data_IF_678670074714
#
_entry.id   IF_678670074714
#
_cell.length_a   1.000
_cell.length_b   1.000
_cell.length_c   1.000
_cell.angle_alpha   90.00
_cell.angle_beta   90.00
_cell.angle_gamma   90.00
#
_symmetry.space_group_name_H-M   'P 1'
#
loop_
_entity.id
_entity.type
_entity.pdbx_description
1 polymer ?
#
# COMPACT_ATOMS: atom_id res chain seq x y z
N UNK A 1 -30.36 5.24 10.48
CA UNK A 1 -29.73 6.33 10.02
C UNK A 1 -29.10 5.51 8.66
N UNK A 2 -29.28 5.85 7.62
CA UNK A 2 -28.07 5.29 6.44
C UNK A 2 -27.04 6.70 6.68
N UNK A 3 -26.20 6.46 7.01
CA UNK A 3 -25.11 6.65 6.74
C UNK A 3 -24.68 6.86 5.73
N UNK A 4 -24.84 8.35 5.04
CA UNK A 4 -24.29 8.17 3.16
C UNK A 4 -22.90 7.68 3.16
N UNK A 5 -22.51 7.04 2.60
CA UNK A 5 -21.12 6.53 1.98
C UNK A 5 -20.34 7.45 1.75
N UNK A 6 -19.37 8.02 2.64
CA UNK A 6 -18.15 9.16 2.37
C UNK A 6 -17.95 9.10 1.22
N UNK A 7 -17.17 9.93 0.50
CA UNK A 7 -16.21 9.75 -1.00
C UNK A 7 -15.43 10.55 -0.31
N UNK A 8 -14.41 9.80 -0.65
CA UNK A 8 -12.79 10.51 -0.31
C UNK A 8 -11.76 10.47 -1.90
N UNK A 9 -10.70 11.12 -1.79
CA UNK A 9 -9.67 11.38 -2.86
C UNK A 9 -8.72 10.49 -2.89
N UNK A 10 -7.65 10.18 -4.27
CA UNK A 10 -6.67 9.56 -3.59
C UNK A 10 -5.50 10.36 -2.59
N UNK A 11 -5.68 11.67 -3.04
CA UNK A 11 -5.15 12.68 -2.31
C UNK A 11 -5.13 13.10 -0.70
N UNK A 12 -6.28 12.59 -0.24
CA UNK A 12 -7.10 12.93 1.19
C UNK A 12 -6.27 11.52 2.08
N UNK A 13 -6.35 10.58 1.62
CA UNK A 13 -4.75 9.50 2.45
C UNK A 13 -3.38 9.67 1.59
N UNK A 14 -3.38 9.54 0.57
CA UNK A 14 -1.78 9.65 0.52
C UNK A 14 -1.14 9.95 1.31
N UNK A 15 0.09 9.15 1.60
CA UNK A 15 1.01 9.56 2.71
C UNK A 15 2.73 8.96 2.22
N UNK A 16 3.49 9.74 2.43
CA UNK A 16 5.10 9.55 2.31
C UNK A 16 5.90 9.04 3.64
N UNK A 17 6.77 8.16 3.28
CA UNK A 17 7.74 8.40 4.58
C UNK A 17 8.95 7.90 4.01
N UNK A 18 9.87 8.33 4.72
CA UNK A 18 11.24 8.94 4.54
C UNK A 18 12.51 8.23 5.51
N UNK A 19 13.00 6.84 4.92
CA UNK A 19 14.30 6.26 6.14
C UNK A 19 15.54 6.71 5.69
N UNK A 20 16.62 6.70 6.24
CA UNK A 20 18.19 6.42 6.01
C UNK A 20 18.22 4.94 6.25
N UNK A 21 19.23 4.15 5.67
CA UNK A 21 19.34 2.76 5.47
C UNK A 21 20.34 2.51 6.77
N UNK A 22 19.83 2.38 8.27
CA UNK A 22 21.11 1.81 8.96
C UNK A 22 21.67 0.52 8.32
N UNK A 23 23.26 0.31 9.72
CA UNK A 23 23.34 -0.99 9.61
C UNK A 23 22.35 -2.07 9.99
N UNK A 24 21.41 -2.08 11.32
CA UNK A 24 20.62 -2.50 11.57
C UNK A 24 19.04 -3.24 10.40
N UNK A 25 18.96 -2.72 9.75
CA UNK A 25 18.40 -2.51 8.36
C UNK A 25 18.53 -4.00 7.10
N UNK A 26 20.16 -4.32 7.66
CA UNK A 26 20.87 -5.05 6.12
C UNK A 26 21.09 -6.10 6.72
N UNK A 27 20.81 -6.94 5.76
CA UNK A 27 21.11 -8.45 5.35
C UNK A 27 22.84 -8.71 5.52
N UNK A 28 23.22 -10.30 5.76
CA UNK A 28 24.50 -10.56 5.49
C UNK A 28 24.82 -9.96 3.99
N UNK A 29 24.57 -10.20 3.22
CA UNK A 29 24.76 -8.87 1.84
C UNK A 29 24.76 -7.60 1.78
N UNK A 30 25.05 -6.99 2.70
CA UNK A 30 25.16 -5.22 3.21
C UNK A 30 24.04 -4.83 2.43
N UNK A 31 22.81 -5.00 2.39
CA UNK A 31 21.35 -4.92 1.23
C UNK A 31 20.13 -5.09 2.65
N UNK A 32 19.51 -3.82 1.83
CA UNK A 32 18.10 -3.98 2.45
C UNK A 32 17.47 -5.12 2.82
N UNK A 33 17.64 -5.40 4.13
CA UNK A 33 16.72 -6.78 4.40
C UNK A 33 15.29 -6.76 4.08
N UNK A 34 14.70 -7.80 3.27
CA UNK A 34 13.28 -7.93 2.94
C UNK A 34 12.43 -7.32 3.84
N UNK A 35 13.08 -8.60 5.08
CA UNK A 35 11.41 -8.20 6.03
C UNK A 35 11.33 -6.83 6.75
N UNK A 36 12.56 -6.17 6.66
CA UNK A 36 12.32 -4.71 7.43
C UNK A 36 12.00 -3.94 6.00
N UNK A 37 11.85 -4.47 4.97
CA UNK A 37 11.39 -3.47 4.08
C UNK A 37 9.73 -3.96 3.97
N UNK A 38 8.89 -4.98 4.15
CA UNK A 38 7.86 -5.34 4.22
C UNK A 38 7.48 -5.06 5.49
N UNK A 39 8.30 -4.67 6.53
CA UNK A 39 7.59 -4.10 7.54
C UNK A 39 7.22 -2.67 7.16
N UNK A 40 8.26 -1.75 6.78
CA UNK A 40 7.88 -0.50 6.45
C UNK A 40 6.34 -0.28 5.44
N UNK A 41 6.41 -1.19 4.46
CA UNK A 41 5.50 -1.39 3.54
C UNK A 41 4.00 -1.54 3.63
N UNK A 42 3.84 -2.26 5.14
CA UNK A 42 2.67 -2.66 5.40
C UNK A 42 2.80 -1.67 6.34
N UNK A 43 3.26 -0.98 7.22
CA UNK A 43 3.04 0.20 8.11
C UNK A 43 2.38 1.20 7.28
N UNK A 44 3.19 1.25 6.30
CA UNK A 44 2.38 2.42 5.51
C UNK A 44 1.78 2.71 4.80
N UNK A 45 1.00 1.20 4.54
CA UNK A 45 -0.36 1.05 3.22
C UNK A 45 -1.31 0.99 4.62
N UNK A 46 -1.10 0.84 5.99
CA UNK A 46 -1.58 0.68 6.91
C UNK A 46 -2.57 2.01 7.30
N UNK A 47 -1.24 2.95 7.46
CA UNK A 47 -1.56 4.57 7.93
C UNK A 47 -2.75 5.11 6.72
N UNK A 48 -2.39 4.75 5.33
CA UNK A 48 -3.24 5.33 4.09
C UNK A 48 -4.84 4.59 4.10
N UNK A 49 -4.76 3.44 4.76
CA UNK A 49 -6.12 2.86 4.53
C UNK A 49 -6.79 3.55 5.86
N UNK A 50 -6.40 3.39 7.18
CA UNK A 50 -6.76 4.05 8.34
C UNK A 50 -7.36 5.31 7.38
N UNK A 51 -6.39 6.42 6.79
CA UNK A 51 -7.07 7.39 6.90
C UNK A 51 -8.28 7.84 5.64
N UNK A 52 -7.88 6.72 5.04
CA UNK A 52 -9.63 6.95 3.78
C UNK A 52 -10.20 6.17 4.72
N UNK A 53 -10.11 4.94 5.53
CA UNK A 53 -11.47 4.56 5.89
C UNK A 53 -11.88 5.23 7.64
N UNK A 54 -11.36 6.18 8.21
CA UNK A 54 -11.18 6.42 9.35
C UNK A 54 -11.78 5.66 10.54
N UNK A 55 -10.72 4.18 10.56
CA UNK A 55 -11.60 3.30 11.29
C UNK A 55 -10.26 2.27 11.44
N UNK A 56 -10.20 1.19 12.39
CA UNK A 56 -9.09 0.09 12.36
C UNK A 56 -9.40 -0.38 10.88
N UNK A 57 -7.97 -1.00 10.81
CA UNK A 57 -7.64 -1.81 9.54
C UNK A 57 -7.06 -3.08 9.95
N UNK A 58 -7.27 -3.99 9.10
CA UNK A 58 -6.43 -5.49 9.26
C UNK A 58 -5.78 -6.04 7.76
N UNK A 59 -4.51 -5.98 7.84
CA UNK A 59 -3.94 -6.52 6.45
C UNK A 59 -4.65 -7.64 6.37
N UNK A 60 -5.25 -7.83 5.02
CA UNK A 60 -5.26 -9.09 4.16
C UNK A 60 -4.43 -10.06 3.20
N UNK A 61 -3.66 -9.44 3.02
CA UNK A 61 -2.79 -10.14 1.44
C UNK A 61 -1.86 -8.74 0.96
N UNK A 62 -1.09 -9.62 0.38
CA UNK A 62 -0.13 -8.95 0.03
C UNK A 62 0.64 -9.12 -1.36
N UNK A 63 0.56 -8.24 -2.54
CA UNK A 63 0.57 -9.09 -3.88
C UNK A 63 2.28 -8.30 -4.30
N UNK A 64 2.68 -9.11 -5.17
CA UNK A 64 3.31 -8.55 -6.18
C UNK A 64 4.86 -7.79 -5.12
N UNK A 65 5.19 -8.63 -4.10
CA UNK A 65 6.64 -8.22 -3.58
C UNK A 65 7.71 -8.50 -3.95
N UNK A 66 8.02 -7.88 -5.62
CA UNK A 66 9.56 -8.22 -6.00
C UNK A 66 10.62 -6.87 -5.93
N UNK A 67 11.62 -7.07 -5.68
CA UNK A 67 13.02 -6.63 -5.41
C UNK A 67 13.52 -6.66 -6.47
N UNK A 68 12.88 -4.85 -7.41
CA UNK A 68 13.71 -4.91 -8.81
C UNK A 68 15.35 -4.30 -8.74
N UNK A 69 15.60 -3.74 -7.35
CA UNK A 69 17.20 -3.10 -7.01
C UNK A 69 17.58 -3.61 -5.75
N UNK A 70 18.64 -3.41 -5.55
CA UNK A 70 19.00 -3.56 -4.38
C UNK A 70 19.41 -2.07 -3.28
N UNK A 71 19.13 -2.14 -2.17
CA UNK A 71 19.58 -0.45 -1.40
C UNK A 71 20.46 -0.86 -0.86
N UNK A 72 21.52 0.15 0.00
CA UNK A 72 22.62 -0.03 0.44
C UNK A 72 22.41 0.29 2.08
N UNK A 73 23.21 0.39 2.67
CA UNK A 73 23.66 1.27 4.14
C UNK A 73 23.81 2.64 3.54
N UNK A 74 23.17 3.53 4.43
CA UNK A 74 23.39 5.05 3.98
C UNK A 74 22.47 5.54 3.22
N UNK A 75 21.76 5.47 2.51
CA UNK A 75 20.78 5.40 1.15
C UNK A 75 19.65 5.59 2.16
N UNK A 76 19.33 6.99 1.26
CA UNK A 76 17.50 7.29 1.58
C UNK A 76 16.86 6.70 1.01
N UNK A 77 15.79 6.17 1.69
CA UNK A 77 14.64 5.30 0.73
C UNK A 77 13.34 6.44 0.96
N UNK A 78 13.23 6.40 0.18
CA UNK A 78 11.60 7.23 -0.09
C UNK A 78 10.57 6.15 -0.45
N UNK A 79 9.48 6.42 0.47
CA UNK A 79 8.49 5.26 0.11
C UNK A 79 6.80 6.31 -0.07
N UNK A 80 6.16 5.61 -0.89
CA UNK A 80 4.66 6.50 -1.01
C UNK A 80 3.35 5.29 -0.92
N UNK A 81 2.43 5.77 -0.83
CA UNK A 81 1.45 5.16 -0.43
C UNK A 81 0.29 5.73 -0.65
N UNK A 82 -0.90 5.17 -1.91
CA UNK A 82 -2.08 5.45 -1.83
C UNK A 82 -3.02 4.51 -2.14
N UNK A 83 -4.37 5.07 -2.44
CA UNK A 83 -5.26 3.92 -2.85
C UNK A 83 -5.43 3.35 -4.21
N UNK A 84 -5.80 2.04 -4.24
CA UNK A 84 -5.72 2.24 -6.32
C UNK A 84 -7.17 1.75 -6.31
N UNK A 85 -7.91 0.74 -5.17
CA UNK A 85 -8.80 0.65 -5.72
C UNK A 85 -9.83 0.15 -4.40
N UNK A 86 -11.71 0.64 -4.46
CA UNK A 86 -11.72 -0.16 -2.84
C UNK A 86 -13.00 -0.65 -3.26
N UNK A 87 -12.92 -1.91 -2.76
CA UNK A 87 -14.31 -2.84 -2.61
C UNK A 87 -15.34 -2.60 -1.59
N UNK A 88 -16.47 -2.86 -1.50
CA UNK A 88 -17.43 -2.84 -0.58
C UNK A 88 -16.80 -2.53 1.08
N UNK A 89 -15.64 -3.54 1.77
CA UNK A 89 -15.39 -3.28 2.84
C UNK A 89 -13.73 -3.40 2.99
N UNK A 90 -13.07 -3.47 1.36
CA UNK A 90 -11.99 -3.52 1.51
C UNK A 90 -11.47 -2.08 0.19
N UNK A 91 -9.84 -2.35 0.58
CA UNK A 91 -8.97 -1.43 0.21
C UNK A 91 -7.79 -1.98 -0.30
N UNK A 92 -7.43 -1.58 -1.96
CA UNK A 92 -6.26 -1.78 -1.95
C UNK A 92 -5.15 -0.27 -1.86
N UNK A 93 -4.04 -0.74 -1.36
CA UNK A 93 -3.37 0.38 -1.52
C UNK A 93 -1.98 -0.36 -2.67
N UNK A 94 -1.34 0.79 -3.12
CA UNK A 94 -0.06 0.88 -3.93
C UNK A 94 1.21 1.24 -2.75
N UNK A 95 1.98 0.40 -2.45
CA UNK A 95 2.93 1.03 -1.93
C UNK A 95 4.25 1.08 -3.21
N UNK A 96 4.97 2.21 -3.30
CA UNK A 96 5.86 2.22 -4.01
C UNK A 96 7.37 2.67 -3.07
N UNK A 97 8.43 2.14 -3.38
CA UNK A 97 9.89 2.34 -2.92
C UNK A 97 11.03 2.67 -3.43
N UNK A 98 11.66 4.31 -3.56
CA UNK A 98 13.04 4.47 -4.57
C UNK A 98 14.06 4.11 -3.98
N UNK A 99 15.06 4.21 -3.42
CA UNK A 99 16.40 5.08 -3.62
C UNK A 99 16.58 5.82 -3.83
N UNK A 100 17.01 7.18 -2.74
CA UNK A 100 17.13 8.56 -3.88
C UNK A 100 18.73 9.12 -3.55
N UNK A 101 19.01 9.55 -4.58
CA UNK A 101 20.63 10.03 -4.47
C UNK A 101 20.47 11.06 -4.04
N UNK A 102 21.91 11.69 -3.58
CA UNK A 102 22.16 12.91 -2.73
C UNK A 102 22.21 13.96 -3.55
N UNK A 103 21.71 13.92 -5.10
CA UNK A 103 21.76 14.74 -6.14
C UNK A 103 19.76 14.92 -6.62
N UNK A 104 19.22 14.07 -5.53
CA UNK A 104 17.55 14.22 -5.74
C UNK A 104 17.15 12.90 -6.58
N UNK A 105 18.18 12.30 -7.48
CA UNK A 105 17.61 11.56 -8.43
C UNK A 105 17.00 10.32 -7.64
N UNK A 106 15.51 9.60 -8.41
CA UNK A 106 14.99 8.33 -7.57
C UNK A 106 15.16 7.20 -8.20
N UNK A 107 15.15 5.92 -7.97
CA UNK A 107 15.32 4.84 -8.73
C UNK A 107 14.48 4.01 -7.99
N UNK A 108 13.06 2.97 -8.58
CA UNK A 108 12.61 2.19 -7.84
C UNK A 108 13.38 0.92 -7.64
N UNK A 109 12.77 0.51 -6.47
CA UNK A 109 13.31 -0.66 -5.83
C UNK A 109 12.33 -1.34 -5.48
N UNK A 110 10.92 -1.24 -5.27
CA UNK A 110 10.05 -2.17 -5.24
C UNK A 110 8.88 -1.39 -5.58
N UNK A 111 7.36 -1.80 -5.71
CA UNK A 111 6.08 -1.46 -6.06
C UNK A 111 5.17 -2.74 -5.65
N UNK A 112 4.81 -2.25 -4.28
CA UNK A 112 3.76 -3.71 -3.60
C UNK A 112 2.00 -3.26 -3.85
N UNK A 113 1.15 -3.88 -3.77
CA UNK A 113 -0.29 -3.79 -3.65
C UNK A 113 -0.75 -4.54 -2.48
N UNK A 114 -0.92 -4.34 -1.46
CA UNK A 114 -1.94 -4.54 0.19
C UNK A 114 -3.47 -4.71 -0.47
N UNK A 115 -3.86 -5.98 0.09
CA UNK A 115 -5.40 -5.24 0.71
C UNK A 115 -5.34 -5.24 2.43
N UNK A 116 -6.21 -4.11 2.63
CA UNK A 116 -6.70 -4.38 4.09
C UNK A 116 -8.43 -4.04 3.77
N UNK A 117 -8.71 -4.49 5.11
CA UNK A 117 -10.37 -4.47 5.35
C UNK A 117 -10.54 -3.76 6.62
N UNK A 118 -11.39 -2.45 6.47
CA UNK A 118 -11.51 -2.06 7.38
C UNK A 118 -12.96 -2.60 8.26
N UNK A 119 -12.64 -2.06 9.72
CA UNK A 119 -12.95 -3.19 10.81
C UNK A 119 -13.50 -2.10 12.01
N UNK A 120 -15.04 -2.88 12.33
CA UNK A 120 -15.47 -1.73 13.34
C UNK A 120 -14.73 -2.08 14.91
N UNK A 121 -14.98 -1.50 15.80
CA UNK A 121 -14.69 -1.76 17.53
C UNK A 121 -15.17 -3.48 17.62
N UNK A 122 -15.69 -4.28 17.32
CA UNK A 122 -16.00 -5.33 17.18
C UNK A 122 -15.23 -6.70 16.73
N UNK A 123 -14.40 -6.33 15.25
CA UNK A 123 -13.35 -6.34 14.69
C UNK A 123 -14.24 -7.48 13.58
N UNK A 124 -15.74 -6.72 13.12
CA UNK A 124 -16.43 -6.77 12.18
C UNK A 124 -15.93 -6.05 11.01
N UNK A 125 -15.83 -6.10 9.61
CA UNK A 125 -15.51 -5.92 8.39
C UNK A 125 -16.99 -4.81 8.37
N UNK A 126 -16.55 -3.30 7.85
CA UNK A 126 -17.30 -2.47 7.71
C UNK A 126 -17.22 -1.80 6.01
N UNK A 127 -18.54 -0.91 5.51
CA UNK A 127 -17.89 -0.28 4.41
C UNK A 127 -17.17 0.99 4.69
N UNK A 128 -16.42 1.32 3.36
CA UNK A 128 -15.32 1.45 3.19
C UNK A 128 -16.37 3.37 2.22
N UNK A 129 -15.27 4.03 2.38
CA UNK A 129 -15.95 5.78 1.57
C UNK A 129 -15.38 5.17 0.53
N UNK A 130 -16.15 5.53 -0.39
CA UNK A 130 -16.02 5.24 -2.24
C UNK A 130 -14.83 6.08 -2.45
N UNK A 131 -14.28 6.03 -3.77
CA UNK A 131 -12.74 6.58 -4.33
C UNK A 131 -13.49 7.33 -5.65
N UNK A 132 -13.34 8.59 -5.15
CA UNK A 132 -13.17 9.59 -6.28
C UNK A 132 -12.05 9.58 -6.98
N UNK A 133 -12.31 9.42 -8.09
CA UNK A 133 -11.14 9.21 -9.28
C UNK A 133 -10.95 11.14 -9.70
N UNK A 134 -10.05 11.46 -10.15
CA UNK A 134 -9.54 13.35 -10.72
C UNK A 134 -8.94 12.74 -11.96
N UNK A 135 -7.78 11.77 -11.70
CA UNK A 135 -6.99 12.27 -12.87
C UNK A 135 -6.97 10.80 -13.74
N UNK A 136 -6.23 10.78 -15.43
CA UNK A 136 -6.34 9.32 -15.49
C UNK A 136 -5.59 8.47 -15.15
N UNK A 137 -4.28 8.56 -14.32
CA UNK A 137 -3.62 7.65 -13.54
C UNK A 137 -4.33 6.91 -13.01
N UNK A 138 -4.78 7.49 -11.69
CA UNK A 138 -5.98 7.22 -10.94
C UNK A 138 -7.39 5.86 -11.32
N UNK A 139 -7.76 6.51 -12.70
CA UNK A 139 -8.50 5.73 -13.71
C UNK A 139 -7.95 4.44 -13.81
N UNK A 140 -6.78 4.33 -14.44
CA UNK A 140 -6.55 3.70 -15.09
C UNK A 140 -5.56 2.45 -14.07
N UNK A 141 -5.28 2.91 -12.65
CA UNK A 141 -4.86 2.41 -11.18
C UNK A 141 -6.36 1.29 -10.82
N UNK A 142 -7.73 2.19 -10.76
CA UNK A 142 -8.40 2.11 -10.87
C UNK A 142 -8.71 0.36 -11.52
N UNK A 143 -9.29 0.80 -12.67
CA UNK A 143 -9.44 -0.30 -14.20
C UNK A 143 -8.59 -1.57 -13.48
N UNK A 144 -6.89 -1.53 -13.30
CA UNK A 144 -5.91 -2.58 -13.02
C UNK A 144 -6.26 -3.01 -11.49
N UNK A 145 -6.91 -2.42 -10.44
CA UNK A 145 -7.10 -2.84 -9.35
C UNK A 145 -8.40 -3.69 -9.46
N UNK A 146 -9.36 -3.56 -9.71
CA UNK A 146 -10.51 -4.16 -10.34
C UNK A 146 -9.73 -5.40 -10.91
N UNK A 147 -9.42 -5.50 -11.49
CA UNK A 147 -8.86 -7.02 -12.14
C UNK A 147 -8.07 -7.32 -10.90
N UNK A 148 -7.21 -7.20 -10.35
CA UNK A 148 -6.37 -7.75 -9.24
C UNK A 148 -7.26 -7.82 -8.22
N UNK A 149 -8.51 -7.54 -7.98
CA UNK A 149 -9.66 -7.81 -7.21
C UNK A 149 -10.06 -9.19 -7.24
N UNK A 150 -10.59 -9.03 -8.64
CA UNK A 150 -11.55 -10.19 -9.55
C UNK A 150 -10.31 -11.73 -9.28
N UNK A 151 -9.14 -11.27 -9.57
CA UNK A 151 -8.06 -12.46 -9.36
C UNK A 151 -7.96 -12.91 -8.14
N UNK A 152 -7.95 -12.29 -7.23
CA UNK A 152 -7.78 -12.89 -5.95
C UNK A 152 -9.04 -12.95 -5.02
N UNK A 153 -10.37 -12.93 -5.74
CA UNK A 153 -11.68 -13.77 -5.17
C UNK A 153 -11.66 -15.14 -6.14
N UNK A 154 -11.23 -14.84 -7.33
CA UNK A 154 -10.61 -16.50 -8.09
C UNK A 154 -9.62 -17.36 -7.38
N UNK A 155 -8.64 -17.07 -6.85
CA UNK A 155 -7.58 -18.04 -6.08
C UNK A 155 -8.39 -18.49 -4.80
N UNK A 156 -9.12 -17.08 -3.94
CA UNK A 156 -9.69 -18.03 -2.68
C UNK A 156 -10.72 -18.78 -2.95
N UNK A 157 -11.14 -18.89 -4.04
CA UNK A 157 -12.07 -20.04 -4.97
C UNK A 157 -11.35 -21.14 -4.81
N UNK A 158 -10.44 -21.06 -5.28
CA UNK A 158 -9.65 -22.44 -6.19
C UNK A 158 -8.58 -22.53 -4.68
N UNK A 159 -8.77 -22.32 -3.58
CA UNK A 159 -7.94 -22.24 -2.46
C UNK A 159 -6.22 -22.10 -2.74
N UNK A 160 -5.68 -21.48 -3.96
CA UNK A 160 -4.99 -20.67 -4.03
C UNK A 160 -4.14 -19.74 -3.15
#
# INVERSE_FOLDING_TARGET
EIRMQAEKRVSDSYTEQIHILMPQHINGYKRLFGGVLMEWIDVLAAVVARRHANCNVTTASVDNLQFKAAAHVNSTIFMSGRITYVGRTSMEVRVDTFVESLDGNRKMVNRAYLVFVALDENEHPVPVPRLILETEEERQEWEAGAKRHALRKQRRLENY
#
